data_IF_447741754276
#
_entry.id   IF_447741754276
#
_cell.length_a   1.000
_cell.length_b   1.000
_cell.length_c   1.000
_cell.angle_alpha   90.00
_cell.angle_beta   90.00
_cell.angle_gamma   90.00
#
_symmetry.space_group_name_H-M   'P 1'
#
loop_
_entity.id
_entity.type
_entity.pdbx_description
1 polymer ?
#
# COMPACT_ATOMS: atom_id res chain seq x y z
N UNK A 1 -13.35 -1.38 24.98
CA UNK A 1 -14.03 -1.22 23.71
C UNK A 1 -13.28 -2.70 22.63
N UNK A 2 -13.98 -3.28 22.12
CA UNK A 2 -13.86 -4.71 21.21
C UNK A 2 -12.74 -3.66 19.82
N UNK A 3 -11.80 -4.22 20.01
CA UNK A 3 -10.56 -3.89 18.58
C UNK A 3 -10.95 -5.11 17.57
N UNK A 4 -11.43 -6.62 17.96
CA UNK A 4 -11.45 -7.37 17.01
C UNK A 4 -12.94 -7.00 16.04
N UNK A 5 -12.81 -6.85 14.92
CA UNK A 5 -13.58 -6.76 13.46
C UNK A 5 -15.01 -7.74 13.65
N UNK A 6 -15.96 -7.50 13.67
CA UNK A 6 -17.63 -8.26 13.99
C UNK A 6 -18.15 -8.46 12.58
N UNK A 7 -17.98 -7.93 11.66
CA UNK A 7 -17.51 -8.46 9.85
C UNK A 7 -16.60 -7.73 8.96
N UNK A 8 -16.59 -8.42 7.62
CA UNK A 8 -15.82 -7.93 6.58
C UNK A 8 -15.76 -6.69 6.64
N UNK A 9 -17.16 -6.62 6.06
CA UNK A 9 -17.62 -5.04 5.95
C UNK A 9 -17.62 -3.84 6.92
N UNK A 10 -17.39 -3.88 7.88
CA UNK A 10 -16.46 -3.21 9.13
C UNK A 10 -15.23 -3.01 9.67
N UNK A 11 -15.06 -4.47 8.76
CA UNK A 11 -13.30 -4.40 9.02
C UNK A 11 -12.35 -3.50 7.76
N UNK A 12 -13.12 -3.28 6.68
CA UNK A 12 -12.53 -3.06 5.65
C UNK A 12 -13.20 -1.31 5.71
N UNK A 13 -14.43 -0.67 5.73
CA UNK A 13 -14.51 0.41 6.45
C UNK A 13 -13.59 1.19 7.67
N UNK A 14 -13.33 0.01 8.39
CA UNK A 14 -12.21 0.84 9.69
C UNK A 14 -10.92 0.78 8.92
N UNK A 15 -10.85 0.30 8.66
CA UNK A 15 -9.27 -0.20 7.60
C UNK A 15 -9.60 0.64 6.91
N UNK A 16 -10.11 1.07 5.88
CA UNK A 16 -10.04 2.40 5.00
C UNK A 16 -9.92 3.80 5.69
N UNK A 17 -10.67 3.91 6.51
CA UNK A 17 -10.90 5.44 7.30
C UNK A 17 -9.28 5.51 8.22
N UNK A 18 -9.03 4.05 8.42
CA UNK A 18 -7.57 4.48 8.98
C UNK A 18 -6.87 4.63 8.45
N UNK A 19 -6.65 3.80 7.39
CA UNK A 19 -5.32 4.41 6.11
C UNK A 19 -5.18 5.66 5.81
N UNK A 20 -6.76 6.05 5.47
CA UNK A 20 -6.66 7.51 4.38
C UNK A 20 -6.52 8.40 5.40
N UNK A 21 -7.27 8.79 6.60
CA UNK A 21 -7.04 9.72 7.43
C UNK A 21 -6.41 9.90 8.36
N UNK A 22 -5.76 8.58 9.35
CA UNK A 22 -4.87 8.75 10.56
C UNK A 22 -3.93 8.29 10.36
N UNK A 23 -3.12 8.17 8.98
CA UNK A 23 -1.70 7.83 8.22
C UNK A 23 -0.92 8.71 8.17
N UNK A 24 -0.18 9.67 8.89
CA UNK A 24 0.58 10.77 8.69
C UNK A 24 0.71 10.88 6.93
N UNK A 25 1.54 9.99 6.50
CA UNK A 25 2.66 9.42 5.54
C UNK A 25 0.93 9.57 4.52
N UNK A 26 0.57 8.62 4.53
CA UNK A 26 -0.63 8.58 3.54
C UNK A 26 -1.26 10.16 3.02
N UNK A 27 -1.77 10.71 3.94
CA UNK A 27 -1.99 12.25 3.88
C UNK A 27 -1.37 12.80 2.93
N UNK A 28 0.31 13.36 3.45
CA UNK A 28 1.16 13.65 2.13
C UNK A 28 1.12 12.95 0.77
N UNK A 29 0.72 12.25 0.71
CA UNK A 29 0.86 11.46 -0.50
C UNK A 29 -0.50 11.48 -1.17
N UNK A 30 -1.51 12.03 -0.16
CA UNK A 30 -3.00 12.15 -0.74
C UNK A 30 -3.33 10.16 -1.19
N UNK A 31 -3.13 9.65 -0.74
CA UNK A 31 -3.30 8.06 -1.08
C UNK A 31 -5.00 7.91 -0.80
N UNK A 32 -5.58 7.36 -2.10
CA UNK A 32 -7.21 6.78 -1.88
C UNK A 32 -6.81 5.26 -2.33
N UNK A 33 -7.99 4.83 -1.33
CA UNK A 33 -8.32 3.37 -1.62
C UNK A 33 -9.01 3.25 -2.33
N UNK A 34 -9.21 3.16 -3.59
CA UNK A 34 -10.14 2.56 -4.95
C UNK A 34 -11.20 1.18 -4.42
N UNK A 35 -10.18 0.07 -4.14
CA UNK A 35 -11.00 -0.96 -3.74
C UNK A 35 -9.97 -1.83 -3.01
N UNK A 36 -10.57 -2.86 -1.93
CA UNK A 36 -10.22 -3.53 -0.89
C UNK A 36 -10.75 -4.70 -0.66
N UNK A 37 -10.25 -5.43 -0.94
CA UNK A 37 -10.95 -7.28 -0.25
C UNK A 37 -9.73 -8.38 0.17
N UNK A 38 -10.30 -9.13 0.90
CA UNK A 38 -8.80 -10.13 0.92
C UNK A 38 -7.46 -10.39 -0.07
N UNK A 39 -6.52 -9.91 0.63
CA UNK A 39 -5.42 -10.06 0.05
C UNK A 39 -4.88 -9.17 -1.25
N UNK A 40 -5.92 -8.20 -1.49
CA UNK A 40 -5.71 -7.12 -2.69
C UNK A 40 -5.98 -5.71 -2.06
N UNK A 41 -5.49 -5.00 -2.55
CA UNK A 41 -5.89 -3.22 -2.94
C UNK A 41 -5.37 -2.66 -3.86
N UNK A 42 -6.44 -2.05 -4.19
CA UNK A 42 -5.99 -0.58 -5.72
C UNK A 42 -6.23 0.68 -5.10
N UNK A 43 -5.03 1.38 -5.44
CA UNK A 43 -4.87 2.90 -4.77
C UNK A 43 -4.86 3.68 -5.79
N UNK A 44 -5.08 4.93 -5.52
CA UNK A 44 -4.83 6.46 -6.20
C UNK A 44 -3.78 7.09 -5.46
N UNK A 45 -3.15 7.84 -6.13
CA UNK A 45 -2.03 8.57 -5.83
C UNK A 45 -1.80 10.17 -6.71
N UNK A 46 -2.40 11.50 -6.21
CA UNK A 46 -2.48 12.29 -7.12
C UNK A 46 -1.09 13.12 -7.66
N UNK A 47 -0.60 13.40 -8.43
CA UNK A 47 0.04 13.86 -9.01
C UNK A 47 0.51 15.06 -8.18
N UNK A 48 1.69 15.63 -7.77
CA UNK A 48 1.92 16.78 -7.20
C UNK A 48 3.82 17.25 -7.56
N UNK A 49 3.74 18.40 -7.36
CA UNK A 49 5.11 18.93 -8.05
C UNK A 49 6.27 18.54 -7.22
N UNK A 50 5.96 18.38 -5.98
CA UNK A 50 6.89 18.06 -4.77
C UNK A 50 7.44 16.87 -5.08
N UNK A 51 6.57 16.24 -5.69
CA UNK A 51 7.04 14.41 -5.76
C UNK A 51 7.61 14.11 -7.05
N UNK A 52 8.47 15.35 -8.05
CA UNK A 52 9.41 15.77 -8.99
C UNK A 52 10.94 15.35 -8.22
N UNK A 53 11.14 14.12 -8.83
CA UNK A 53 12.80 13.76 -8.93
C UNK A 53 13.72 14.51 -9.63
N UNK A 54 13.68 14.03 -11.25
CA UNK A 54 14.08 14.67 -12.05
C UNK A 54 13.24 15.87 -13.03
N UNK A 55 13.72 17.57 -12.40
CA UNK A 55 12.96 18.48 -12.52
C UNK A 55 13.62 18.65 -14.27
N UNK A 56 14.29 18.11 -14.88
CA UNK A 56 14.24 18.33 -16.52
C UNK A 56 13.86 17.44 -17.51
N UNK A 57 13.63 16.39 -16.85
CA UNK A 57 12.56 15.44 -17.95
C UNK A 57 11.09 15.43 -17.05
N UNK A 58 10.89 16.13 -15.91
CA UNK A 58 9.25 16.19 -15.37
C UNK A 58 9.01 14.79 -14.41
N UNK A 59 10.30 13.90 -14.57
CA UNK A 59 9.88 12.55 -13.76
C UNK A 59 9.50 12.65 -12.05
N UNK A 60 8.53 11.80 -11.79
CA UNK A 60 8.79 11.20 -10.49
C UNK A 60 9.98 10.82 -9.61
N UNK A 61 10.18 11.24 -8.68
CA UNK A 61 11.15 10.76 -7.57
C UNK A 61 11.13 9.21 -7.14
N UNK A 62 11.72 8.38 -7.61
CA UNK A 62 11.82 7.19 -7.12
C UNK A 62 11.85 6.61 -5.75
N UNK A 63 11.62 7.82 -5.10
CA UNK A 63 11.39 7.09 -3.51
C UNK A 63 10.19 7.30 -3.11
N UNK A 64 8.89 8.24 -3.70
CA UNK A 64 7.62 8.53 -4.03
C UNK A 64 7.22 7.09 -4.22
N UNK A 65 7.68 6.77 -5.69
CA UNK A 65 6.88 5.04 -6.21
C UNK A 65 7.31 4.41 -5.45
N UNK A 66 8.65 4.40 -4.97
CA UNK A 66 8.82 3.09 -3.84
C UNK A 66 7.65 3.08 -3.02
N UNK A 67 7.74 4.12 -2.62
CA UNK A 67 6.82 4.99 -0.57
C UNK A 67 4.88 4.20 -1.30
N UNK A 68 4.48 4.50 -2.43
CA UNK A 68 2.98 4.10 -3.59
C UNK A 68 3.54 2.44 -3.23
N UNK A 69 4.36 1.92 -3.58
CA UNK A 69 4.61 0.38 -3.66
C UNK A 69 4.44 -0.17 -2.44
N UNK A 70 4.93 0.58 -1.51
CA UNK A 70 4.96 -0.32 -0.11
C UNK A 70 3.54 -0.34 0.42
N UNK A 71 2.96 1.06 0.70
CA UNK A 71 1.58 1.58 1.16
C UNK A 71 0.75 0.60 0.23
N UNK A 72 1.00 0.17 -1.03
CA UNK A 72 -0.33 -0.49 -1.65
C UNK A 72 -0.10 -2.35 -1.09
N UNK A 73 1.15 -2.50 -1.04
CA UNK A 73 1.58 -3.80 -0.79
C UNK A 73 0.76 -3.75 1.08
N UNK A 74 1.04 -2.71 2.06
CA UNK A 74 0.99 -3.13 2.97
C UNK A 74 -0.75 -2.93 3.61
N UNK A 75 -1.64 -2.43 2.88
CA UNK A 75 -2.97 -2.14 2.34
C UNK A 75 -3.01 -3.52 2.18
N UNK A 76 -2.86 -4.09 1.22
CA UNK A 76 -3.18 -5.79 1.05
C UNK A 76 -2.68 -6.58 2.27
N UNK A 77 -1.67 -6.35 2.76
CA UNK A 77 -1.45 -7.36 4.09
C UNK A 77 -2.25 -6.94 5.24
N UNK A 78 -2.34 -5.57 4.85
CA UNK A 78 -3.95 -5.37 6.46
C UNK A 78 -5.10 -5.79 6.73
N UNK A 79 -5.55 -6.07 5.16
CA UNK A 79 -6.55 -7.18 4.97
C UNK A 79 -6.81 -8.61 5.90
N UNK A 80 -5.89 -9.12 6.31
CA UNK A 80 -5.27 -10.41 7.20
C UNK A 80 -5.53 -9.81 8.67
N UNK A 81 -5.76 -8.76 9.22
CA UNK A 81 -5.84 -8.44 10.20
C UNK A 81 -6.90 -9.12 10.97
N UNK A 82 -7.04 -9.43 11.70
CA UNK A 82 -8.37 -9.83 12.83
C UNK A 82 -8.52 -9.18 13.71
N UNK A 83 -7.30 -8.26 14.27
CA UNK A 83 -7.74 -7.09 15.91
C UNK A 83 -6.52 -6.20 14.84
N UNK A 84 -7.51 -4.98 15.38
CA UNK A 84 -6.37 -3.38 15.38
C UNK A 84 -4.99 -3.52 15.64
N UNK A 85 -5.08 -4.21 17.39
CA UNK A 85 -3.63 -4.37 17.55
C UNK A 85 -2.78 -4.95 16.92
N UNK A 86 -2.98 -6.17 15.96
CA UNK A 86 -2.25 -6.97 14.92
C UNK A 86 -1.03 -6.14 14.59
N UNK A 87 -0.05 -6.39 14.59
CA UNK A 87 1.10 -5.67 14.24
C UNK A 87 1.99 -6.18 13.16
N UNK A 88 1.60 -5.08 11.99
CA UNK A 88 2.45 -5.43 10.64
C UNK A 88 3.51 -4.40 10.19
N UNK A 89 4.82 -4.97 9.65
CA UNK A 89 5.84 -3.77 9.82
C UNK A 89 6.18 -4.65 8.12
N UNK A 90 6.61 -3.51 7.27
CA UNK A 90 7.41 -3.58 6.46
C UNK A 90 9.10 -4.58 6.91
N UNK A 91 9.47 -5.57 6.11
CA UNK A 91 10.36 -6.37 6.36
C UNK A 91 11.53 -5.84 5.13
N UNK A 92 11.24 -5.79 4.01
CA UNK A 92 11.83 -5.60 3.24
C UNK A 92 10.93 -5.39 1.62
N UNK A 93 11.25 -4.32 0.59
CA UNK A 93 10.97 -3.95 -0.58
C UNK A 93 12.06 -4.10 -1.59
N UNK A 94 11.33 -4.81 -2.58
CA UNK A 94 12.27 -4.47 -4.14
C UNK A 94 11.48 -3.62 -4.79
N UNK A 95 11.72 -2.86 -5.48
CA UNK A 95 10.96 -1.64 -6.06
C UNK A 95 12.33 -2.04 -7.73
N UNK A 96 11.28 -2.72 -9.60
CA UNK A 96 11.75 -2.68 -10.35
C UNK A 96 11.63 -1.19 -10.95
N UNK A 97 12.23 -0.33 -11.54
CA UNK A 97 11.80 0.83 -12.40
C UNK A 97 11.86 0.37 -13.60
N UNK A 98 10.47 0.65 -14.57
CA UNK A 98 10.59 0.10 -15.90
C UNK A 98 11.22 1.29 -16.56
N UNK A 99 10.18 1.87 -16.52
CA UNK A 99 10.18 3.42 -16.84
C UNK A 99 9.85 4.36 -16.16
N UNK A 100 10.48 5.92 -16.60
CA UNK A 100 10.06 6.95 -15.66
C UNK A 100 8.63 6.98 -15.60
N UNK A 101 8.33 7.83 -14.15
CA UNK A 101 6.56 7.70 -14.34
C UNK A 101 6.81 9.55 -14.82
N UNK A 102 5.80 9.88 -15.60
CA UNK A 102 5.38 11.52 -15.89
C UNK A 102 4.53 11.97 -14.82
N UNK A 103 4.16 12.93 -15.29
CA UNK A 103 3.41 14.30 -14.70
C UNK A 103 1.92 13.74 -14.63
N UNK A 104 1.55 12.89 -13.80
CA UNK A 104 0.47 12.14 -13.76
C UNK A 104 0.33 11.35 -13.12
N UNK A 105 -1.36 11.24 -12.45
CA UNK A 105 -1.74 10.22 -11.20
C UNK A 105 -1.16 8.65 -11.31
N UNK A 106 -0.27 7.91 -9.69
CA UNK A 106 -0.31 6.95 -9.99
C UNK A 106 -1.52 5.89 -9.76
N UNK A 107 -1.29 4.76 -10.11
CA UNK A 107 -2.28 3.84 -9.70
C UNK A 107 -1.35 2.79 -8.89
N UNK A 108 -1.61 1.63 -7.91
CA UNK A 108 -1.24 0.91 -7.47
C UNK A 108 -2.04 -0.34 -6.89
N UNK A 109 -1.94 -1.57 -7.72
CA UNK A 109 -2.27 -2.65 -7.58
C UNK A 109 -1.75 -3.71 -6.87
N UNK A 110 -1.89 -4.29 -5.44
CA UNK A 110 -1.04 -5.20 -4.81
C UNK A 110 -1.94 -6.25 -4.56
N UNK A 111 -1.05 -7.46 -4.48
CA UNK A 111 -1.84 -8.38 -4.52
C UNK A 111 -0.65 -9.71 -3.51
N UNK A 112 -2.17 -10.28 -2.47
CA UNK A 112 -0.81 -11.08 -1.54
C UNK A 112 -0.45 -12.47 -2.57
N UNK A 113 0.68 -13.10 -2.66
CA UNK A 113 1.21 -13.89 -3.00
C UNK A 113 2.08 -15.01 -2.40
N UNK A 114 1.98 -14.76 -1.26
CA UNK A 114 2.54 -15.59 -0.16
C UNK A 114 1.89 -15.41 1.53
N UNK A 115 0.98 -16.06 2.10
CA UNK A 115 0.74 -16.05 2.96
C UNK A 115 1.47 -16.98 4.61
N UNK A 116 2.25 -16.71 4.90
CA UNK A 116 3.02 -17.81 5.74
C UNK A 116 2.73 -17.09 7.11
N UNK A 117 2.82 -18.35 8.34
CA UNK A 117 2.22 -18.06 9.67
C UNK A 117 2.58 -16.98 9.96
N UNK A 118 4.07 -15.66 9.75
CA UNK A 118 4.65 -14.42 10.23
C UNK A 118 5.07 -13.24 9.10
N UNK A 119 5.07 -14.12 7.89
CA UNK A 119 5.87 -13.08 7.26
C UNK A 119 4.48 -13.36 5.58
N UNK A 120 4.55 -12.03 5.07
CA UNK A 120 3.62 -11.86 4.06
C UNK A 120 4.46 -11.56 3.15
N UNK A 121 4.33 -12.07 2.07
CA UNK A 121 4.19 -11.31 0.80
C UNK A 121 3.43 -10.73 -0.36
N UNK A 122 3.97 -9.61 -1.11
CA UNK A 122 3.09 -9.27 -1.38
C UNK A 122 3.80 -8.80 -3.61
N UNK A 123 2.80 -8.75 -4.42
CA UNK A 123 3.45 -8.23 -5.49
C UNK A 123 2.60 -7.04 -5.79
N UNK A 124 3.44 -6.08 -6.56
CA UNK A 124 2.60 -4.55 -6.55
C UNK A 124 2.75 -4.03 -8.13
N UNK A 125 1.70 -3.47 -8.92
CA UNK A 125 1.98 -2.98 -10.05
C UNK A 125 1.87 -1.90 -9.79
N UNK A 126 2.89 -0.80 -10.65
CA UNK A 126 2.52 0.51 -10.15
C UNK A 126 2.01 0.77 -12.28
N UNK A 127 1.10 1.85 -12.36
CA UNK A 127 1.20 2.43 -13.64
C UNK A 127 0.56 3.60 -13.65
N UNK A 128 0.15 4.14 -15.10
CA UNK A 128 -0.17 5.82 -15.02
C UNK A 128 -0.91 5.57 -16.62
N UNK A 129 -2.18 6.31 -16.89
CA UNK A 129 -2.96 6.15 -17.71
C UNK A 129 -2.69 6.68 -19.30
N UNK A 130 -1.51 7.02 -19.25
CA UNK A 130 -0.44 7.36 -20.92
C UNK A 130 0.39 6.56 -20.50
N UNK A 131 0.87 6.04 -19.77
CA UNK A 131 2.62 5.31 -19.63
C UNK A 131 2.09 3.56 -19.33
N UNK A 132 1.29 3.20 -18.85
CA UNK A 132 0.95 2.19 -18.94
C UNK A 132 2.23 1.83 -17.83
N UNK A 133 2.41 0.27 -17.38
CA UNK A 133 3.18 0.21 -16.14
C UNK A 133 4.14 0.83 -16.07
N UNK A 134 4.46 1.53 -14.93
CA UNK A 134 5.86 2.37 -15.00
C UNK A 134 6.55 1.53 -14.00
N UNK A 135 6.34 0.76 -12.86
CA UNK A 135 7.25 0.00 -11.57
C UNK A 135 6.15 -1.59 -11.50
N UNK A 136 6.91 -2.64 -11.11
CA UNK A 136 6.51 -3.13 -10.45
C UNK A 136 7.56 -3.76 -8.76
N UNK A 137 6.95 -4.24 -7.74
CA UNK A 137 7.52 -4.61 -6.48
C UNK A 137 7.07 -5.62 -5.82
N UNK A 138 7.71 -6.06 -5.22
CA UNK A 138 7.61 -7.30 -4.02
C UNK A 138 7.95 -6.74 -2.69
N UNK A 139 7.25 -6.94 -2.13
CA UNK A 139 7.56 -6.35 -0.42
C UNK A 139 6.93 -7.61 0.32
N UNK A 140 7.82 -7.95 1.19
CA UNK A 140 7.80 -8.43 2.79
C UNK A 140 7.54 -7.94 3.84
N UNK A 141 6.31 -8.35 4.64
CA UNK A 141 5.97 -8.04 5.67
C UNK A 141 5.93 -8.88 6.72
N UNK A 142 6.10 -8.44 7.51
CA UNK A 142 5.90 -9.26 9.63
C UNK A 142 4.64 -8.75 10.04
N UNK A 143 3.79 -10.32 10.28
CA UNK A 143 2.78 -9.91 10.54
C UNK A 143 2.77 -10.70 12.53
N UNK A 144 2.47 -10.34 13.05
CA UNK A 144 2.80 -10.35 14.59
C UNK A 144 0.73 -10.30 15.23
N UNK A 145 0.12 -11.52 15.43
CA UNK A 145 -1.39 -11.23 16.43
C UNK A 145 -0.99 -10.52 17.58
N UNK A 146 -2.01 -9.97 17.39
CA UNK A 146 -2.02 -9.57 19.14
C UNK A 146 -2.51 -10.57 19.79
N UNK A 147 -2.19 -11.06 21.23
CA UNK A 147 -2.52 -12.14 22.11
C UNK A 147 -3.19 -11.72 22.96
N UNK A 148 -4.32 -12.24 23.33
CA UNK A 148 -4.85 -11.88 24.32
C UNK A 148 -4.50 -12.12 25.52
N UNK A 149 -3.75 -11.27 26.61
CA UNK A 149 -4.03 -12.41 28.01
C UNK A 149 -4.70 -12.87 28.87
N UNK A 150 -4.97 -14.34 28.88
CA UNK A 150 -5.67 -14.99 29.20
C UNK A 150 -5.70 -14.87 30.55
#
# INVERSE_FOLDING_TARGET
>A
MALTFESDNQKFELLKTAIEDHVPANKILGITILEMRDGYAKIHTPFKEEFIGDFLQGLWHGGFVASIADTAAGIAASTLRDDARDKLNTIDIRVDYLQGAVKEDIYAEAELVKVGKRIIKADVKLYQESKGTVAIARAAFSMLKFEKEG
#
